data_IF_718147737038
#
_entry.id   IF_718147737038
#
_cell.length_a   1.000
_cell.length_b   1.000
_cell.length_c   1.000
_cell.angle_alpha   90.00
_cell.angle_beta   90.00
_cell.angle_gamma   90.00
#
_symmetry.space_group_name_H-M   'P 1'
#
loop_
_entity.id
_entity.type
_entity.pdbx_description
1 polymer ?
#
# COMPACT_ATOMS: atom_id res chain seq x y z
N UNK A 1 -69.66 -27.21 -45.86
CA UNK A 1 -69.27 -27.41 -44.84
C UNK A 1 -68.18 -28.45 -44.76
N UNK A 2 -67.29 -28.45 -45.64
CA UNK A 2 -65.89 -27.55 -45.40
C UNK A 2 -65.11 -26.83 -43.97
N UNK A 3 -64.39 -26.70 -43.98
CA UNK A 3 -62.97 -26.93 -42.50
C UNK A 3 -63.20 -27.21 -41.67
N UNK A 4 -61.69 -28.07 -41.03
CA UNK A 4 -60.39 -27.45 -41.55
C UNK A 4 -59.73 -29.13 -40.76
N UNK A 5 -58.93 -29.98 -41.66
CA UNK A 5 -57.66 -30.48 -40.85
C UNK A 5 -56.68 -29.60 -41.63
N UNK A 6 -55.80 -29.38 -41.38
CA UNK A 6 -54.12 -28.79 -41.15
C UNK A 6 -53.76 -28.23 -39.74
N UNK A 7 -52.27 -27.77 -39.85
CA UNK A 7 -51.84 -26.85 -38.66
C UNK A 7 -51.68 -27.40 -37.41
N UNK A 8 -51.42 -28.62 -37.11
CA UNK A 8 -50.48 -29.50 -35.43
C UNK A 8 -48.76 -29.33 -36.55
N UNK A 9 -48.59 -29.30 -37.24
CA UNK A 9 -47.30 -29.35 -37.70
C UNK A 9 -46.30 -27.96 -38.57
N UNK A 10 -47.10 -26.79 -37.70
CA UNK A 10 -46.26 -25.63 -38.20
C UNK A 10 -45.82 -24.44 -36.97
N UNK A 11 -45.57 -25.53 -35.48
CA UNK A 11 -44.42 -24.71 -35.09
C UNK A 11 -42.98 -24.76 -35.41
N UNK A 12 -42.06 -23.89 -36.02
CA UNK A 12 -40.81 -23.70 -36.23
C UNK A 12 -40.38 -24.67 -34.56
N UNK A 13 -39.20 -25.12 -34.81
CA UNK A 13 -38.30 -25.76 -33.34
C UNK A 13 -37.77 -24.63 -32.56
N UNK A 14 -38.26 -23.95 -32.04
CA UNK A 14 -37.57 -22.67 -31.12
C UNK A 14 -37.01 -23.20 -29.84
N UNK A 15 -36.88 -24.53 -30.34
CA UNK A 15 -35.67 -25.30 -29.36
C UNK A 15 -34.41 -25.14 -29.59
N UNK A 16 -33.54 -24.75 -31.04
CA UNK A 16 -32.05 -24.55 -31.47
C UNK A 16 -31.80 -23.43 -31.78
N UNK A 17 -32.36 -22.54 -31.83
CA UNK A 17 -31.65 -21.22 -32.12
C UNK A 17 -31.24 -20.77 -31.21
N UNK A 18 -32.48 -20.96 -29.61
CA UNK A 18 -32.02 -19.91 -28.34
C UNK A 18 -30.39 -20.67 -27.57
N UNK A 19 -30.40 -22.01 -27.98
CA UNK A 19 -29.29 -22.74 -27.03
C UNK A 19 -27.77 -22.06 -28.34
N UNK A 20 -27.84 -21.88 -29.57
CA UNK A 20 -26.90 -21.06 -30.06
C UNK A 20 -26.67 -19.12 -29.95
N UNK A 21 -28.42 -18.74 -29.42
CA UNK A 21 -27.33 -17.34 -28.90
C UNK A 21 -27.48 -17.92 -28.13
N UNK A 22 -27.72 -17.96 -26.78
CA UNK A 22 -27.08 -18.12 -25.65
C UNK A 22 -25.44 -19.00 -25.23
N UNK A 23 -25.56 -19.60 -26.08
CA UNK A 23 -23.59 -20.12 -26.19
C UNK A 23 -23.23 -19.01 -26.94
N UNK A 24 -23.45 -17.96 -28.07
CA UNK A 24 -22.70 -17.07 -28.97
C UNK A 24 -22.70 -15.95 -27.69
N UNK A 25 -23.74 -15.76 -26.80
CA UNK A 25 -23.95 -14.74 -26.14
C UNK A 25 -23.25 -14.88 -24.45
N UNK A 26 -22.66 -16.28 -24.16
CA UNK A 26 -22.19 -16.39 -23.26
C UNK A 26 -20.52 -16.30 -23.66
N UNK A 27 -20.10 -16.64 -25.01
CA UNK A 27 -19.00 -16.24 -25.90
C UNK A 27 -18.54 -15.41 -26.20
N UNK A 28 -20.12 -14.10 -26.26
CA UNK A 28 -19.73 -13.31 -26.34
C UNK A 28 -19.07 -12.09 -25.28
N UNK A 29 -20.12 -12.40 -24.32
CA UNK A 29 -20.12 -12.14 -22.84
C UNK A 29 -18.29 -12.65 -22.21
N UNK A 30 -17.78 -13.86 -22.48
CA UNK A 30 -16.60 -14.14 -22.35
C UNK A 30 -15.46 -13.68 -22.70
N UNK A 31 -15.65 -13.37 -24.10
CA UNK A 31 -14.87 -12.97 -25.26
C UNK A 31 -14.62 -10.87 -24.87
N UNK A 32 -15.77 -10.67 -24.80
CA UNK A 32 -16.08 -9.45 -23.43
C UNK A 32 -15.12 -9.14 -22.24
N UNK A 33 -15.38 -10.11 -21.21
CA UNK A 33 -14.73 -10.11 -20.24
C UNK A 33 -13.51 -10.07 -20.37
N UNK A 34 -13.13 -10.97 -21.26
CA UNK A 34 -11.41 -11.40 -21.25
C UNK A 34 -11.13 -10.11 -21.87
N UNK A 35 -11.83 -9.18 -22.55
CA UNK A 35 -11.06 -8.23 -23.29
C UNK A 35 -11.35 -7.15 -22.53
N UNK A 36 -12.10 -6.97 -21.94
CA UNK A 36 -12.17 -5.99 -20.35
C UNK A 36 -11.40 -6.57 -19.51
N UNK A 37 -11.12 -7.41 -19.00
CA UNK A 37 -9.89 -7.65 -18.43
C UNK A 37 -8.91 -7.80 -18.87
N UNK A 38 -8.47 -7.89 -20.17
CA UNK A 38 -7.20 -7.81 -20.82
C UNK A 38 -6.93 -5.78 -20.78
N UNK A 39 -8.28 -5.37 -21.14
CA UNK A 39 -8.11 -3.51 -21.18
C UNK A 39 -7.58 -3.47 -19.80
N UNK A 40 -8.57 -3.86 -19.01
CA UNK A 40 -8.14 -3.40 -17.07
C UNK A 40 -6.71 -4.01 -17.00
N UNK A 41 -6.22 -4.68 -17.23
CA UNK A 41 -4.77 -5.26 -17.17
C UNK A 41 -3.74 -4.08 -18.06
N UNK A 42 -4.30 -4.04 -19.34
CA UNK A 42 -3.18 -3.27 -19.77
C UNK A 42 -3.67 -1.75 -19.20
N UNK A 43 -4.59 -0.94 -18.51
CA UNK A 43 -4.28 0.04 -17.99
C UNK A 43 -4.13 0.26 -16.59
N UNK A 44 -4.16 -1.02 -15.59
CA UNK A 44 -3.19 -1.02 -14.60
C UNK A 44 -2.05 -1.38 -14.75
N UNK A 45 -1.43 -1.06 -16.05
CA UNK A 45 0.05 -1.24 -16.29
C UNK A 45 0.69 0.00 -16.99
N UNK A 46 -0.14 0.58 -16.64
CA UNK A 46 0.62 2.57 -17.37
C UNK A 46 1.45 2.62 -15.89
N UNK A 47 2.67 3.43 -16.39
CA UNK A 47 3.22 3.81 -15.31
C UNK A 47 2.99 5.02 -14.01
N UNK A 48 1.90 5.35 -14.05
CA UNK A 48 1.24 5.67 -12.67
C UNK A 48 0.63 4.72 -11.77
N UNK A 49 -0.12 3.82 -12.60
CA UNK A 49 -0.43 2.84 -11.50
C UNK A 49 0.83 1.69 -10.26
N UNK A 50 1.88 1.74 -10.26
CA UNK A 50 2.65 1.79 -9.65
C UNK A 50 2.51 2.55 -8.28
N UNK A 51 1.43 2.91 -7.81
CA UNK A 51 1.00 3.83 -6.76
C UNK A 51 0.11 3.45 -6.11
N UNK A 52 -0.50 2.21 -6.15
CA UNK A 52 -1.75 1.65 -5.05
C UNK A 52 -1.24 0.36 -4.87
N UNK A 53 0.23 0.19 -4.10
CA UNK A 53 0.57 -1.14 -4.06
C UNK A 53 -0.07 -1.46 -2.29
N UNK A 54 -1.28 -0.68 -2.00
CA UNK A 54 -1.22 -0.66 -0.79
C UNK A 54 -1.64 -1.93 -0.03
N UNK A 55 -1.94 -3.05 -0.79
CA UNK A 55 -2.43 -4.34 -0.38
C UNK A 55 -1.27 -5.13 0.09
N UNK A 56 0.19 -4.46 -1.05
CA UNK A 56 1.11 -5.34 -0.51
C UNK A 56 2.07 -5.05 0.48
N UNK A 57 2.11 -3.82 0.39
CA UNK A 57 3.01 -2.95 1.93
C UNK A 57 2.14 -3.33 3.00
N UNK A 58 0.84 -2.88 3.00
CA UNK A 58 0.31 -3.26 4.10
C UNK A 58 -0.09 -4.38 4.52
N UNK A 59 0.62 -5.80 3.94
CA UNK A 59 0.17 -7.33 3.98
C UNK A 59 1.85 -7.32 4.51
N UNK A 60 3.00 -7.05 3.92
CA UNK A 60 4.72 -7.11 4.43
C UNK A 60 4.43 -6.17 5.49
N UNK A 61 3.86 -4.84 5.97
CA UNK A 61 4.48 -4.53 7.41
C UNK A 61 3.55 -4.54 8.52
N UNK A 62 2.24 -4.75 8.03
CA UNK A 62 2.08 -6.00 9.33
C UNK A 62 2.45 -7.30 9.85
N UNK A 63 3.13 -7.84 8.58
CA UNK A 63 4.22 -9.26 8.89
C UNK A 63 5.43 -8.64 9.58
N UNK A 64 5.67 -7.29 9.33
CA UNK A 64 7.28 -6.88 10.15
C UNK A 64 6.67 -6.24 11.36
N UNK A 65 5.91 -5.49 11.44
CA UNK A 65 5.61 -4.90 12.57
C UNK A 65 4.15 -4.47 12.91
N UNK A 66 3.43 -5.30 13.63
CA UNK A 66 2.24 -5.38 13.78
C UNK A 66 1.68 -4.02 14.66
N UNK A 67 1.61 -2.55 13.77
CA UNK A 67 1.32 -1.50 14.78
C UNK A 67 0.39 -1.00 13.57
N UNK A 68 -0.82 -0.56 14.02
CA UNK A 68 -1.38 0.59 12.74
C UNK A 68 -0.97 1.59 12.80
N UNK A 69 -0.40 2.64 12.94
CA UNK A 69 0.68 3.55 12.80
C UNK A 69 1.59 3.22 11.24
N UNK A 70 2.29 2.01 11.55
CA UNK A 70 3.66 1.53 10.91
C UNK A 70 2.82 1.15 9.49
N UNK A 71 1.92 0.10 9.36
CA UNK A 71 1.05 -0.39 8.45
C UNK A 71 0.62 1.08 7.60
N UNK A 72 -0.08 2.17 7.95
CA UNK A 72 -0.12 3.15 7.67
C UNK A 72 0.45 3.77 6.78
N UNK A 73 1.43 3.83 7.58
CA UNK A 73 2.99 4.60 6.72
C UNK A 73 3.59 3.66 5.41
N UNK A 74 3.52 2.49 5.76
CA UNK A 74 3.96 1.82 4.81
C UNK A 74 2.82 1.99 3.40
N UNK A 75 1.69 1.92 3.91
CA UNK A 75 0.56 2.11 2.76
C UNK A 75 0.67 3.64 1.93
N UNK A 76 0.89 5.03 2.79
CA UNK A 76 0.76 6.08 2.16
C UNK A 76 1.54 6.66 1.30
N UNK A 77 3.03 5.68 1.70
CA UNK A 77 4.51 6.73 1.13
C UNK A 77 4.08 6.96 -0.46
N UNK A 78 3.12 6.03 -1.22
CA UNK A 78 2.73 6.78 -2.51
C UNK A 78 1.84 7.94 -3.01
N UNK A 79 1.15 8.24 -1.67
CA UNK A 79 0.61 9.49 -1.87
C UNK A 79 0.49 10.25 -2.97
N UNK A 80 1.89 10.58 -3.02
CA UNK A 80 1.83 11.95 -3.61
C UNK A 80 1.66 11.94 -5.43
N UNK A 81 1.40 10.52 -6.13
CA UNK A 81 0.23 9.86 -7.25
C UNK A 81 -0.76 10.29 -7.45
N UNK A 82 -1.21 10.97 -5.90
CA UNK A 82 -2.89 11.45 -6.21
C UNK A 82 -3.28 12.31 -5.39
N UNK A 83 -1.85 13.41 -5.02
CA UNK A 83 -2.13 14.91 -4.59
C UNK A 83 -2.24 15.64 -6.03
N UNK A 84 -2.78 16.64 -5.74
CA UNK A 84 -2.78 17.85 -6.57
C UNK A 84 -1.70 18.09 -7.44
N UNK A 85 -1.60 18.16 -8.97
CA UNK A 85 0.13 18.31 -9.70
C UNK A 85 0.67 19.56 -8.68
N UNK A 86 2.20 19.31 -8.71
CA UNK A 86 3.08 20.44 -8.39
C UNK A 86 3.01 20.04 -6.77
N UNK A 87 2.37 19.35 -6.10
CA UNK A 87 3.03 18.46 -4.80
C UNK A 87 3.93 18.63 -4.77
N UNK A 88 4.92 17.79 -4.06
CA UNK A 88 5.93 17.34 -3.82
C UNK A 88 6.29 15.77 -3.88
N UNK A 89 6.58 15.45 -4.48
CA UNK A 89 7.48 13.67 -3.99
C UNK A 89 6.85 13.26 -2.54
N UNK A 90 6.50 12.09 -2.75
CA UNK A 90 6.10 11.74 -0.83
C UNK A 90 7.14 10.30 -0.97
N UNK A 91 7.00 9.58 -2.04
CA UNK A 91 8.56 8.48 -1.93
C UNK A 91 9.28 8.54 -1.62
N UNK A 92 9.72 9.34 -0.89
CA UNK A 92 10.94 9.58 -0.51
C UNK A 92 11.72 9.89 0.89
N UNK A 93 12.92 9.02 1.09
CA UNK A 93 13.97 9.19 2.57
C UNK A 93 13.86 10.21 2.98
N UNK A 94 13.59 12.13 2.18
CA UNK A 94 14.01 12.95 2.67
C UNK A 94 12.09 13.58 3.31
N UNK A 95 11.13 12.83 2.89
CA UNK A 95 10.12 12.97 3.23
C UNK A 95 9.44 12.22 4.31
N UNK A 96 10.21 11.43 4.45
CA UNK A 96 9.47 10.16 6.10
C UNK A 96 10.58 10.88 6.68
N UNK A 97 11.82 11.39 7.14
CA UNK A 97 12.77 12.08 7.62
C UNK A 97 11.59 13.31 7.89
N UNK A 98 11.55 13.70 7.31
CA UNK A 98 10.70 15.07 7.94
C UNK A 98 9.17 15.01 8.48
N UNK A 99 8.72 14.20 8.56
CA UNK A 99 7.37 12.96 8.87
C UNK A 99 7.71 13.72 10.91
N UNK A 100 9.12 12.53 10.75
CA UNK A 100 9.49 12.59 12.30
C UNK A 100 10.03 14.10 12.61
N UNK A 101 10.81 15.01 12.14
CA UNK A 101 11.15 16.40 12.33
C UNK A 101 10.18 17.26 12.25
N UNK A 102 8.74 17.03 12.17
CA UNK A 102 7.03 17.61 12.51
C UNK A 102 6.61 16.65 13.73
N UNK A 103 6.99 15.67 14.11
CA UNK A 103 6.32 14.88 15.28
C UNK A 103 7.02 15.64 16.51
N UNK A 104 4.98 15.62 16.91
CA UNK A 104 4.86 16.29 18.58
C UNK A 104 5.87 15.56 19.02
N UNK A 105 6.58 16.26 20.31
CA UNK A 105 7.91 15.79 20.88
C UNK A 105 6.74 14.60 21.90
N UNK A 106 7.29 13.50 21.77
CA UNK A 106 6.11 12.01 22.93
C UNK A 106 5.45 11.64 21.76
N UNK A 107 5.56 11.83 20.49
CA UNK A 107 4.08 11.07 19.66
C UNK A 107 4.88 9.52 19.18
N UNK A 108 4.66 8.82 19.73
CA UNK A 108 5.35 7.35 19.29
C UNK A 108 4.73 7.14 17.95
N UNK A 109 3.15 7.29 17.64
CA UNK A 109 2.53 6.99 16.96
C UNK A 109 2.66 7.88 15.58
N UNK A 110 3.40 9.09 15.31
CA UNK A 110 3.79 9.60 13.81
C UNK A 110 5.89 9.20 13.95
N UNK A 111 6.06 8.44 14.91
CA UNK A 111 7.52 7.69 14.83
C UNK A 111 7.08 6.64 13.76
N UNK A 112 6.22 5.35 14.45
CA UNK A 112 5.93 4.38 13.96
C UNK A 112 5.74 4.59 12.33
N UNK A 113 4.24 5.68 12.38
CA UNK A 113 3.93 6.01 10.56
C UNK A 113 5.30 6.01 9.96
N UNK A 114 6.25 7.23 10.24
CA UNK A 114 7.56 7.57 9.52
C UNK A 114 8.42 6.41 9.25
N UNK A 115 8.50 5.47 10.42
CA UNK A 115 9.13 3.97 10.14
C UNK A 115 8.43 3.23 9.22
N UNK A 116 7.37 3.08 9.41
CA UNK A 116 6.78 2.39 7.99
C UNK A 116 6.60 3.39 6.90
N UNK A 117 6.41 4.68 6.68
CA UNK A 117 6.83 5.14 5.50
C UNK A 117 8.05 4.51 4.65
N UNK A 118 9.35 4.89 5.93
CA UNK A 118 10.75 4.12 5.57
C UNK A 118 10.63 2.46 4.78
N UNK A 119 9.87 1.65 5.49
CA UNK A 119 9.38 0.42 5.23
C UNK A 119 9.02 0.13 3.62
N UNK A 120 7.89 1.12 3.44
CA UNK A 120 8.01 1.23 1.78
C UNK A 120 9.38 1.10 0.58
N UNK A 121 9.95 2.35 0.78
CA UNK A 121 11.21 2.32 0.48
C UNK A 121 12.17 1.00 0.40
N UNK A 122 12.28 0.51 1.42
CA UNK A 122 13.05 -0.70 1.43
C UNK A 122 12.08 -1.89 1.12
N UNK A 123 11.27 -2.27 0.92
CA UNK A 123 10.56 -3.12 0.01
C UNK A 123 10.79 -3.07 -0.94
N UNK A 124 10.62 -1.61 -1.70
CA UNK A 124 10.26 -1.40 -3.61
C UNK A 124 11.87 -1.41 -3.63
N UNK A 125 12.92 -1.28 -2.84
CA UNK A 125 14.29 -1.58 -3.49
C UNK A 125 14.54 -3.11 -3.35
N UNK A 126 13.76 -3.84 -2.44
CA UNK A 126 13.62 -5.22 -2.42
C UNK A 126 13.34 -5.79 -3.70
N UNK A 127 11.84 -5.53 -4.07
CA UNK A 127 11.34 -5.61 -5.26
C UNK A 127 11.97 -5.18 -6.66
N UNK A 128 12.12 -4.15 -6.47
CA UNK A 128 13.82 -4.20 -7.71
C UNK A 128 14.61 -5.69 -7.72
N UNK A 129 15.34 -6.20 -6.99
CA UNK A 129 16.17 -6.98 -6.74
C UNK A 129 15.41 -8.56 -6.99
N UNK A 130 14.01 -8.47 -7.14
CA UNK A 130 13.01 -10.10 -7.35
C UNK A 130 12.51 -9.90 -8.24
N UNK A 131 12.72 -8.92 -8.86
CA UNK A 131 12.16 -8.52 -10.54
C UNK A 131 13.38 -8.93 -11.23
N UNK A 132 14.69 -8.84 -11.14
CA UNK A 132 16.08 -8.86 -11.50
C UNK A 132 15.92 -10.40 -11.78
N UNK A 133 16.12 -10.94 -10.59
CA UNK A 133 16.17 -12.28 -10.41
C UNK A 133 14.87 -13.09 -11.48
N UNK A 134 13.92 -12.57 -11.12
CA UNK A 134 13.13 -13.76 -12.10
C UNK A 134 12.92 -13.19 -13.85
N UNK A 135 13.61 -12.17 -13.54
CA UNK A 135 13.46 -11.93 -15.38
C UNK A 135 15.34 -12.66 -15.81
N UNK A 136 15.98 -12.79 -15.15
CA UNK A 136 17.27 -13.33 -15.14
C UNK A 136 16.63 -15.09 -15.55
N UNK A 137 15.59 -15.47 -15.60
CA UNK A 137 15.06 -17.20 -15.98
C UNK A 137 13.83 -16.97 -16.77
N UNK A 138 12.51 -15.85 -16.72
CA UNK A 138 12.06 -15.28 -17.53
C UNK A 138 11.90 -14.36 -17.67
N UNK A 139 13.15 -14.20 -18.83
CA UNK A 139 13.05 -12.42 -19.47
C UNK A 139 11.82 -12.37 -20.19
N UNK A 140 10.74 -12.91 -20.85
CA UNK A 140 9.60 -12.29 -20.94
C UNK A 140 8.23 -12.00 -19.93
N UNK A 141 8.89 -11.71 -19.28
CA UNK A 141 8.33 -11.01 -17.89
C UNK A 141 8.73 -9.68 -17.62
N UNK A 142 7.50 -9.12 -17.57
CA UNK A 142 7.73 -7.62 -17.67
C UNK A 142 7.42 -7.59 -15.83
N UNK A 143 7.96 -6.22 -15.60
CA UNK A 143 8.15 -5.40 -13.63
C UNK A 143 6.56 -5.69 -13.14
N UNK A 144 5.57 -5.34 -14.67
CA UNK A 144 4.64 -5.22 -14.08
C UNK A 144 3.55 -6.57 -13.89
N UNK A 145 4.21 -7.56 -14.64
CA UNK A 145 3.25 -9.18 -14.30
C UNK A 145 4.35 -9.42 -13.17
N UNK A 146 5.29 -9.20 -13.17
CA UNK A 146 6.08 -9.14 -11.67
C UNK A 146 5.12 -9.04 -10.39
N UNK A 147 5.24 -7.67 -10.51
CA UNK A 147 3.97 -6.85 -9.28
C UNK A 147 3.04 -7.28 -9.12
N UNK A 148 1.96 -7.51 -10.84
CA UNK A 148 0.48 -8.47 -10.17
C UNK A 148 0.74 -9.75 -9.31
N UNK A 149 1.99 -10.26 -9.96
CA UNK A 149 1.72 -11.67 -8.85
C UNK A 149 2.58 -11.49 -7.80
N UNK A 150 3.02 -10.55 -7.53
CA UNK A 150 3.49 -10.60 -6.05
C UNK A 150 2.21 -10.01 -5.11
N UNK A 151 1.57 -8.84 -5.45
CA UNK A 151 0.37 -8.68 -5.33
C UNK A 151 -0.87 -9.59 -5.08
N UNK A 152 -0.82 -10.64 -5.88
CA UNK A 152 -1.71 -11.61 -5.69
C UNK A 152 -1.41 -12.31 -4.67
N UNK A 153 -0.17 -12.61 -4.74
CA UNK A 153 0.78 -14.10 -3.76
C UNK A 153 0.33 -13.03 -2.39
N UNK A 154 0.96 -12.14 -2.09
CA UNK A 154 0.94 -11.01 -0.82
C UNK A 154 -1.00 -11.11 -0.53
N UNK A 155 -1.74 -11.13 -0.97
CA UNK A 155 -3.54 -10.93 -0.43
C UNK A 155 -3.79 -12.46 -0.55
N UNK A 156 -3.09 -13.56 -0.91
CA UNK A 156 -3.10 -15.08 -0.62
C UNK A 156 -2.73 -15.58 0.80
N UNK A 157 -1.28 -15.21 0.50
CA UNK A 157 -0.47 -15.18 1.88
C UNK A 157 -1.02 -14.36 3.67
N UNK A 158 -0.83 -13.48 3.31
CA UNK A 158 -0.48 -12.45 4.42
C UNK A 158 -1.92 -11.34 4.11
N UNK A 159 -3.23 -11.20 4.11
CA UNK A 159 -4.20 -10.33 3.66
C UNK A 159 -3.99 -9.55 4.96
N UNK A 160 -3.76 -8.34 4.56
CA UNK A 160 -4.47 -7.39 5.46
C UNK A 160 -5.99 -6.51 5.54
N UNK A 161 -6.24 -5.69 6.77
CA UNK A 161 -6.99 -5.60 6.90
C UNK A 161 -7.37 -3.86 6.84
N UNK A 162 -7.50 -3.46 5.73
CA UNK A 162 -7.34 -1.92 5.63
C UNK A 162 -8.43 -1.21 6.40
N UNK A 163 -7.50 -0.64 7.62
CA UNK A 163 -8.26 0.25 7.95
C UNK A 163 -8.25 2.34 7.81
N UNK A 164 -9.01 2.09 6.25
CA UNK A 164 -8.98 3.48 5.61
C UNK A 164 -9.60 4.60 6.80
N UNK A 165 -10.63 4.32 7.46
CA UNK A 165 -11.33 5.18 7.95
C UNK A 165 -10.36 5.49 9.30
N UNK A 166 -9.86 4.64 9.69
CA UNK A 166 -8.75 4.99 10.50
C UNK A 166 -7.48 6.70 10.34
N UNK A 167 -6.92 5.68 9.28
CA UNK A 167 -6.18 7.15 8.44
C UNK A 167 -7.00 8.05 7.76
N UNK A 168 -7.87 8.34 7.45
CA UNK A 168 -9.00 9.56 7.27
C UNK A 168 -9.44 10.17 8.55
N UNK A 169 -9.78 9.63 9.67
CA UNK A 169 -10.34 10.55 10.19
C UNK A 169 -8.64 10.79 11.55
N UNK A 170 -7.67 10.28 11.59
CA UNK A 170 -6.49 10.39 13.01
C UNK A 170 -5.72 11.72 12.04
N UNK A 171 -6.59 12.93 12.71
CA UNK A 171 -5.35 14.02 12.64
C UNK A 171 -4.26 14.09 12.67
N UNK A 172 -3.49 13.72 13.47
CA UNK A 172 -1.84 13.62 13.58
C UNK A 172 -1.08 12.69 12.23
N UNK A 173 -1.91 12.28 11.49
CA UNK A 173 -1.18 11.59 10.73
C UNK A 173 -1.75 12.65 9.39
N UNK A 174 -3.07 13.03 9.17
CA UNK A 174 -3.12 14.02 8.11
C UNK A 174 -2.14 15.00 8.48
N UNK A 175 -2.06 15.91 9.71
CA UNK A 175 -1.42 16.98 9.68
C UNK A 175 0.00 16.26 9.54
N UNK A 176 0.55 15.32 9.64
CA UNK A 176 2.51 15.22 9.58
C UNK A 176 2.61 15.00 8.23
N UNK A 177 1.67 14.76 7.17
CA UNK A 177 1.78 14.44 6.20
C UNK A 177 1.84 16.01 5.69
N UNK A 178 0.56 16.63 5.76
CA UNK A 178 0.28 17.60 5.41
C UNK A 178 1.46 19.16 5.71
N UNK A 179 2.21 18.77 7.07
CA UNK A 179 3.53 19.65 6.87
C UNK A 179 4.91 19.38 6.43
N UNK A 180 4.61 18.18 5.37
CA UNK A 180 5.95 17.98 4.25
C UNK A 180 5.12 18.90 3.10
N UNK A 181 3.81 19.29 2.44
CA UNK A 181 3.25 19.75 1.50
C UNK A 181 2.79 21.12 1.82
N UNK A 182 2.99 21.89 1.07
CA UNK A 182 3.02 23.03 0.83
C UNK A 182 1.78 23.77 0.15
N UNK A 183 1.16 24.32 0.46
CA UNK A 183 -0.57 25.01 -0.37
C UNK A 183 -1.54 23.41 -0.47
N UNK A 184 -1.29 22.18 0.38
CA UNK A 184 -1.71 21.48 0.92
C UNK A 184 -2.92 21.26 1.71
N UNK A 185 -4.20 21.32 1.98
CA UNK A 185 -5.09 21.19 3.20
C UNK A 185 -5.34 19.61 3.52
N UNK A 186 -5.52 19.69 4.94
CA UNK A 186 -6.10 18.28 5.32
C UNK A 186 -7.42 17.62 4.50
N UNK A 187 -8.33 18.15 3.74
CA UNK A 187 -9.04 18.25 2.69
C UNK A 187 -8.56 17.52 1.49
N UNK A 188 -7.79 18.02 0.87
CA UNK A 188 -7.51 17.63 0.15
C UNK A 188 -5.97 16.28 0.39
N UNK A 189 -5.64 16.24 1.37
CA UNK A 189 -4.85 14.84 1.74
C UNK A 189 -6.02 13.96 1.70
N UNK A 190 -6.81 14.04 2.47
CA UNK A 190 -7.58 13.14 2.68
C UNK A 190 -8.76 12.48 1.29
N UNK A 191 -9.24 13.63 0.17
CA UNK A 191 -9.32 13.08 -0.56
C UNK A 191 -8.26 12.63 -1.30
N UNK A 192 -7.33 12.88 -1.77
CA UNK A 192 -6.20 12.13 -1.79
C UNK A 192 -5.86 10.93 -1.79
N UNK A 193 -6.01 10.52 -0.43
CA UNK A 193 -6.08 8.60 0.27
C UNK A 193 -7.23 8.14 -0.33
N UNK A 194 -8.50 8.85 -0.39
CA UNK A 194 -10.03 8.35 -0.88
C UNK A 194 -9.52 7.88 -2.22
N UNK A 195 -8.86 8.53 -3.18
CA UNK A 195 -8.98 8.32 -4.61
C UNK A 195 -7.92 7.63 -5.08
N UNK A 196 -6.81 7.73 -3.90
CA UNK A 196 -5.53 6.39 -3.80
C UNK A 196 -6.51 5.22 -3.64
N UNK A 197 -7.58 4.80 -2.93
CA UNK A 197 -8.58 3.43 -2.57
C UNK A 197 -9.16 3.62 -3.51
N UNK A 198 -10.39 4.12 -3.84
CA UNK A 198 -11.47 4.19 -4.75
C UNK A 198 -11.09 4.69 -6.40
N UNK A 199 -9.99 5.06 -6.40
CA UNK A 199 -10.05 6.11 -8.15
C UNK A 199 -10.62 4.62 -8.78
N UNK A 200 -11.20 4.94 -10.02
CA UNK A 200 -11.77 4.15 -11.13
C UNK A 200 -10.97 4.99 -12.50
N UNK A 201 -9.85 5.90 -11.87
CA UNK A 201 -8.94 6.36 -13.21
C UNK A 201 -8.39 5.43 -13.48
N UNK A 202 -8.12 5.46 -15.06
CA UNK A 202 -7.65 4.15 -16.12
C UNK A 202 -5.68 5.11 -15.59
N UNK A 203 -5.53 6.26 -15.82
CA UNK A 203 -4.80 6.86 -15.56
C UNK A 203 -3.92 6.70 -14.00
N UNK A 204 -4.90 6.71 -13.41
CA UNK A 204 -3.91 6.63 -11.83
C UNK A 204 -5.00 5.49 -11.54
N UNK A 205 -4.93 4.06 -10.95
CA UNK A 205 -5.75 3.19 -10.68
C UNK A 205 -5.99 3.46 -9.32
N UNK A 206 -7.27 3.38 -8.65
CA UNK A 206 -6.83 2.96 -7.03
C UNK A 206 -6.75 1.60 -6.49
N UNK A 207 -6.38 1.52 -5.55
CA UNK A 207 -6.20 -0.28 -4.85
C UNK A 207 -6.96 -0.88 -5.47
N UNK A 208 -8.09 -0.49 -5.22
CA UNK A 208 -9.53 -1.96 -5.49
C UNK A 208 -9.41 -1.94 -6.88
N UNK A 209 -8.90 -1.08 -7.62
CA UNK A 209 -8.82 -1.45 -8.56
C UNK A 209 -7.56 -2.24 -9.72
N UNK A 210 -6.34 -2.11 -8.78
CA UNK A 210 -5.69 -2.92 -9.13
C UNK A 210 -5.31 -4.14 -8.03
N UNK A 211 -5.67 -4.41 -7.31
CA UNK A 211 -6.21 -5.87 -6.45
C UNK A 211 -6.99 -6.62 -7.68
N UNK A 212 -8.31 -6.10 -8.15
CA UNK A 212 -8.76 -6.76 -8.94
C UNK A 212 -8.18 -7.26 -9.86
N UNK A 213 -7.14 -6.40 -10.43
CA UNK A 213 -5.86 -6.79 -11.93
C UNK A 213 -4.87 -7.50 -11.10
N UNK A 214 -4.92 -7.71 -10.33
CA UNK A 214 -3.90 -8.82 -10.01
C UNK A 214 -4.73 -9.77 -9.78
N UNK A 215 -5.95 -10.01 -8.87
CA UNK A 215 -6.71 -11.29 -9.41
C UNK A 215 -7.32 -11.40 -10.76
N UNK A 216 -7.12 -11.19 -11.63
CA UNK A 216 -7.16 -11.09 -12.98
C UNK A 216 -6.22 -11.79 -13.66
N UNK A 217 -5.24 -11.33 -13.31
CA UNK A 217 -3.98 -11.80 -13.99
C UNK A 217 -3.75 -13.03 -13.38
N UNK A 218 -3.56 -13.42 -12.37
CA UNK A 218 -3.61 -14.96 -11.31
C UNK A 218 -4.41 -15.79 -12.51
N UNK A 219 -5.71 -15.18 -12.53
CA UNK A 219 -6.77 -16.27 -13.34
C UNK A 219 -6.15 -16.87 -14.66
N UNK A 220 -5.75 -15.53 -15.00
CA UNK A 220 -5.54 -15.46 -16.83
C UNK A 220 -3.99 -16.05 -16.95
N UNK A 221 -2.83 -16.17 -15.99
CA UNK A 221 -2.33 -16.74 -16.63
C UNK A 221 -1.55 -17.13 -14.49
N UNK A 222 -2.07 -18.12 -14.19
CA UNK A 222 -1.77 -19.22 -13.36
C UNK A 222 -0.33 -19.82 -13.07
N UNK A 223 -0.11 -20.21 -14.71
CA UNK A 223 1.60 -20.46 -14.78
C UNK A 223 2.39 -20.16 -14.44
N UNK A 224 2.49 -18.69 -14.60
CA UNK A 224 3.00 -17.40 -14.36
C UNK A 224 3.40 -17.12 -13.15
N UNK A 225 2.09 -17.30 -12.02
CA UNK A 225 2.09 -16.81 -10.77
C UNK A 225 3.11 -18.00 -10.16
N UNK A 226 2.16 -19.09 -10.86
CA UNK A 226 3.64 -20.63 -9.83
C UNK A 226 4.62 -20.09 -9.89
N UNK A 227 5.66 -20.26 -11.07
CA UNK A 227 7.08 -19.82 -10.88
C UNK A 227 7.41 -18.63 -10.43
N UNK A 228 6.71 -18.06 -9.94
CA UNK A 228 7.07 -16.55 -8.81
C UNK A 228 7.15 -16.68 -7.51
N UNK A 229 6.21 -17.99 -7.19
CA UNK A 229 6.33 -17.96 -5.75
C UNK A 229 7.41 -18.43 -4.84
N UNK A 230 8.36 -19.20 -5.49
CA UNK A 230 9.69 -19.27 -4.64
C UNK A 230 10.56 -17.57 -4.39
N UNK A 231 10.78 -17.01 -5.33
CA UNK A 231 11.03 -15.63 -5.62
C UNK A 231 10.52 -14.87 -4.41
N UNK A 232 8.90 -15.03 -4.70
CA UNK A 232 8.16 -14.16 -3.92
C UNK A 232 8.25 -14.58 -2.57
N UNK A 233 8.70 -15.89 -1.75
CA UNK A 233 8.55 -16.42 -0.54
C UNK A 233 10.26 -16.30 -0.21
N UNK A 234 11.35 -15.76 -0.94
CA UNK A 234 12.01 -15.33 -0.90
C UNK A 234 12.73 -13.43 -0.55
N UNK A 235 11.71 -12.79 -0.96
CA UNK A 235 11.70 -11.38 -0.77
C UNK A 235 10.90 -11.17 0.74
N UNK A 236 9.50 -11.96 0.44
CA UNK A 236 8.65 -11.82 1.55
C UNK A 236 9.55 -12.03 3.11
N UNK A 237 10.54 -12.96 3.01
CA UNK A 237 11.40 -13.61 4.11
C UNK A 237 12.23 -12.32 4.60
N UNK A 238 13.29 -11.84 3.08
CA UNK A 238 13.91 -10.57 3.38
C UNK A 238 13.36 -9.49 3.90
N UNK A 239 11.81 -8.83 3.35
CA UNK A 239 11.42 -7.68 3.81
C UNK A 239 11.25 -7.89 5.43
N UNK A 240 10.38 -9.24 5.46
CA UNK A 240 10.10 -9.24 7.12
C UNK A 240 10.79 -9.77 8.42
N UNK A 241 12.49 -10.09 7.61
CA UNK A 241 13.40 -10.52 8.66
C UNK A 241 13.69 -9.19 9.10
N UNK A 242 14.52 -9.67 10.33
CA UNK A 242 15.24 -8.50 10.92
C UNK A 242 15.16 -6.96 10.57
N UNK A 243 13.67 -6.55 10.54
CA UNK A 243 13.04 -4.95 11.04
C UNK A 243 14.04 -3.97 11.30
N UNK A 244 15.06 -3.22 10.80
CA UNK A 244 15.40 -1.93 11.21
C UNK A 244 14.99 -0.84 11.12
N UNK A 245 15.28 -0.84 12.35
CA UNK A 245 14.58 0.85 13.08
C UNK A 245 15.58 1.97 12.61
N UNK A 246 15.49 2.45 11.39
CA UNK A 246 16.64 3.77 10.81
C UNK A 246 16.24 5.11 12.17
N UNK A 247 15.18 5.42 13.01
CA UNK A 247 14.92 6.00 13.94
C UNK A 247 15.38 5.43 15.44
N UNK A 248 15.96 4.53 15.50
CA UNK A 248 16.20 3.94 16.51
C UNK A 248 16.19 4.72 18.11
N UNK A 249 17.17 5.85 17.83
CA UNK A 249 17.80 6.91 18.58
C UNK A 249 17.25 7.59 19.26
N UNK A 250 15.94 7.96 18.20
CA UNK A 250 14.22 9.11 18.70
C UNK A 250 13.23 7.96 19.81
N UNK A 251 13.56 7.07 19.81
CA UNK A 251 12.74 6.22 20.93
C UNK A 251 13.96 6.02 22.12
N UNK A 252 14.74 5.61 22.14
CA UNK A 252 16.45 6.31 23.06
C UNK A 252 16.02 7.35 24.26
N UNK A 253 16.15 8.55 23.35
CA UNK A 253 15.96 9.75 23.71
C UNK A 253 14.61 9.94 24.26
N UNK A 254 13.57 9.96 23.77
CA UNK A 254 12.35 10.07 25.33
C UNK A 254 12.27 9.00 26.37
N UNK A 255 12.71 8.31 26.39
CA UNK A 255 13.01 7.01 27.24
C UNK A 255 14.13 7.71 28.60
N UNK A 256 15.14 8.48 27.75
CA UNK A 256 16.49 9.53 29.06
C UNK A 256 15.49 10.38 29.07
N UNK A 257 15.00 11.32 28.39
CA UNK A 257 14.05 12.78 28.71
C UNK A 257 12.91 12.17 29.96
N UNK A 258 11.96 11.27 29.36
CA UNK A 258 11.25 10.42 30.82
C UNK A 258 11.81 10.21 31.97
N UNK A 259 12.73 9.35 31.69
CA UNK A 259 13.82 9.50 33.34
C UNK A 259 14.45 10.40 33.91
N UNK A 260 14.93 11.60 33.02
CA UNK A 260 15.43 12.80 33.85
C UNK A 260 13.81 13.67 34.38
N UNK A 261 12.96 13.51 33.62
CA UNK A 261 11.40 13.94 34.06
C UNK A 261 10.76 13.44 35.39
N UNK A 262 10.76 12.14 35.31
CA UNK A 262 10.05 11.23 36.29
C UNK A 262 11.97 11.32 37.59
N UNK A 263 12.99 11.69 37.58
CA UNK A 263 13.84 11.84 38.58
C UNK A 263 13.70 13.67 39.12
N UNK A 264 13.37 13.92 38.25
CA UNK A 264 12.75 15.59 38.76
C UNK A 264 11.31 15.86 39.82
N UNK A 265 10.54 14.97 39.25
CA UNK A 265 9.44 14.40 39.82
C UNK A 265 9.16 13.93 41.30
N UNK A 266 10.18 13.01 41.50
CA UNK A 266 10.46 11.99 42.42
C UNK A 266 11.57 11.74 42.96
N UNK A 267 12.38 12.07 42.52
CA UNK A 267 13.91 12.36 43.63
C UNK A 267 14.11 13.54 43.39
N UNK A 268 14.34 14.78 42.93
CA UNK A 268 14.44 16.21 43.31
C UNK A 268 13.82 16.56 44.58
N UNK A 269 12.41 16.69 44.99
CA UNK A 269 12.30 16.95 45.88
C UNK A 269 13.06 16.37 47.45
N UNK A 270 13.40 14.70 47.05
CA UNK A 270 13.89 14.20 48.33
C UNK A 270 15.29 14.24 48.67
N UNK A 271 16.13 15.29 47.75
CA UNK A 271 17.58 15.39 47.62
C UNK A 271 17.30 17.27 47.95
N UNK A 272 16.67 17.65 48.00
CA UNK A 272 16.57 19.71 48.08
C UNK A 272 17.30 20.27 47.56
N UNK A 273 17.05 19.60 46.22
CA UNK A 273 17.73 20.69 45.07
C UNK A 273 17.26 21.25 44.54
N UNK A 274 17.24 22.49 43.42
CA UNK A 274 16.98 23.14 42.20
C UNK A 274 17.20 23.19 41.14
N UNK A 275 17.71 22.90 40.19
CA UNK A 275 17.73 22.92 38.54
C UNK A 275 18.30 24.78 38.07
N UNK A 276 18.10 25.42 39.27
CA UNK A 276 18.81 26.48 38.39
C UNK A 276 20.32 26.62 38.89
N UNK A 277 21.07 25.71 39.13
CA UNK A 277 22.23 25.60 39.61
C UNK A 277 23.25 24.42 38.87
N UNK A 278 22.57 24.04 37.43
CA UNK A 278 23.34 23.17 36.86
C UNK A 278 22.85 24.06 34.99
N UNK A 279 24.09 24.51 34.92
CA UNK A 279 24.28 25.21 33.90
C UNK A 279 24.45 24.67 32.34
N UNK A 280 24.00 24.32 31.55
CA UNK A 280 24.65 23.81 30.50
C UNK A 280 26.30 23.80 30.15
N UNK A 281 26.63 25.21 29.94
CA UNK A 281 28.07 25.11 29.37
C UNK A 281 28.90 24.66 30.38
N UNK A 282 29.15 23.82 32.05
CA UNK A 282 29.53 22.95 32.82
C UNK A 282 29.96 21.63 31.79
N UNK A 283 29.47 21.08 30.97
CA UNK A 283 29.26 19.68 30.39
C UNK A 283 30.36 19.46 29.49
N UNK A 284 30.49 20.60 28.67
CA UNK A 284 31.22 20.65 27.71
C UNK A 284 33.46 20.94 28.18
N UNK A 285 32.87 20.77 29.10
CA UNK A 285 34.61 20.39 29.96
C UNK A 285 34.54 19.87 31.13
N UNK A 286 34.44 18.63 30.99
CA UNK A 286 34.67 17.64 32.09
C UNK A 286 35.78 16.62 31.10
N UNK A 287 36.79 15.96 31.86
CA UNK A 287 37.72 15.38 31.10
C UNK A 287 37.46 14.10 30.90
#
# INVERSE_FOLDING_TARGET
>A
MKEIIYQASQFPPVQQECVGTLSSIRKVCCVLAILLAALLANTCFSGPAQGANFATHGGLAENTLDNDFFVAGAMLADLDKFLPPGAPQTDSHSFANGLIDRARPGSNDVKYFAMGWYEHLDQDSEFLNSVLAIQSVHPEYSTNDIRLGFDYLTMQSHPTDVNVTFIMDHTEILDAIRGGLTNITNEQIRQAIWDYVFSESFEAPGLLLQIKGAEIYATLYPERVAEMVDEYNSYFDRVTADYYNPFFWLFTVDIVDRAILDLDIHIAPFLGMSIKQLDPVTLEKAP
#
